data_IF_390456440312
#
_entry.id   IF_390456440312
#
_cell.length_a   1.000
_cell.length_b   1.000
_cell.length_c   1.000
_cell.angle_alpha   90.00
_cell.angle_beta   90.00
_cell.angle_gamma   90.00
#
_symmetry.space_group_name_H-M   'P 1'
#
loop_
_entity.id
_entity.type
_entity.pdbx_description
1 polymer ?
#
# COMPACT_ATOMS: atom_id res chain seq x y z
N UNK A 1 13.47 -7.16 -27.93
CA UNK A 1 13.63 -6.01 -27.58
C UNK A 1 12.14 -5.49 -28.39
N UNK A 2 10.93 -4.69 -27.94
CA UNK A 2 10.37 -4.11 -28.35
C UNK A 2 10.25 -2.80 -27.45
N UNK A 3 10.69 -1.93 -27.72
CA UNK A 3 10.92 -0.75 -26.89
C UNK A 3 10.62 0.73 -27.90
N UNK A 4 9.65 1.30 -27.16
CA UNK A 4 9.68 2.75 -27.19
C UNK A 4 9.06 3.60 -29.50
N UNK A 5 8.99 2.64 -30.05
CA UNK A 5 9.01 3.22 -31.68
C UNK A 5 7.61 2.97 -31.62
N UNK A 6 6.51 2.71 -30.98
CA UNK A 6 5.23 2.91 -31.31
C UNK A 6 4.25 3.71 -30.49
N UNK A 7 4.94 4.75 -29.51
CA UNK A 7 4.64 6.29 -28.97
C UNK A 7 4.12 7.26 -30.45
N UNK A 8 3.27 7.53 -30.69
CA UNK A 8 2.91 8.86 -31.01
C UNK A 8 2.88 10.09 -30.51
N UNK A 9 3.56 11.05 -31.18
CA UNK A 9 4.10 12.47 -30.80
C UNK A 9 3.36 12.70 -29.44
N UNK A 10 2.02 12.71 -29.64
CA UNK A 10 1.28 13.45 -28.69
C UNK A 10 1.36 12.18 -27.02
N UNK A 11 1.84 11.22 -27.13
CA UNK A 11 1.97 10.26 -26.19
C UNK A 11 3.92 10.59 -25.59
N UNK A 12 4.22 10.32 -26.19
CA UNK A 12 5.80 11.13 -25.92
C UNK A 12 5.91 11.89 -25.18
N UNK A 13 4.93 13.14 -25.72
CA UNK A 13 5.03 14.27 -25.57
C UNK A 13 4.30 14.02 -23.96
N UNK A 14 3.25 13.75 -23.67
CA UNK A 14 2.33 13.62 -22.67
C UNK A 14 3.19 12.68 -21.31
N UNK A 15 3.99 11.74 -22.03
CA UNK A 15 5.43 10.80 -21.13
C UNK A 15 6.05 11.99 -20.42
N UNK A 16 6.57 12.88 -21.20
CA UNK A 16 7.28 14.13 -21.09
C UNK A 16 7.05 14.74 -19.84
N UNK A 17 6.01 15.34 -20.24
CA UNK A 17 5.18 16.00 -19.31
C UNK A 17 4.89 15.53 -18.06
N UNK A 18 4.70 14.27 -17.84
CA UNK A 18 4.58 13.87 -16.61
C UNK A 18 5.58 13.04 -15.98
N UNK A 19 6.34 12.84 -16.73
CA UNK A 19 8.47 12.91 -16.19
C UNK A 19 9.01 14.20 -15.35
N UNK A 20 8.72 15.53 -16.30
CA UNK A 20 8.77 16.89 -16.06
C UNK A 20 7.93 17.05 -14.59
N UNK A 21 7.11 17.02 -14.55
CA UNK A 21 5.71 16.91 -12.83
C UNK A 21 6.53 16.22 -12.35
N UNK A 22 6.77 14.39 -12.41
CA UNK A 22 6.91 13.87 -11.51
C UNK A 22 8.38 14.19 -10.45
N UNK A 23 9.33 14.94 -11.56
CA UNK A 23 10.69 15.25 -10.99
C UNK A 23 10.44 16.65 -10.28
N UNK A 24 9.84 16.92 -10.81
CA UNK A 24 9.25 18.50 -9.67
C UNK A 24 8.68 18.54 -8.71
N UNK A 25 7.93 17.22 -7.91
CA UNK A 25 7.10 16.87 -6.94
C UNK A 25 8.87 16.32 -6.10
N UNK A 26 9.39 15.22 -6.97
CA UNK A 26 10.46 15.03 -5.95
C UNK A 26 11.82 16.23 -5.45
N UNK A 27 11.59 16.38 -6.25
CA UNK A 27 12.88 17.57 -5.92
C UNK A 27 11.36 18.69 -4.59
N UNK A 28 10.78 18.91 -4.38
CA UNK A 28 9.82 19.88 -3.94
C UNK A 28 9.84 18.74 -2.34
N UNK A 29 9.70 17.39 -2.45
CA UNK A 29 9.51 16.65 -1.40
C UNK A 29 10.99 16.40 -0.60
N UNK A 30 12.24 16.68 -1.43
CA UNK A 30 13.29 16.40 -0.91
C UNK A 30 13.45 17.29 -0.02
N UNK A 31 13.07 18.94 -1.07
CA UNK A 31 14.03 20.22 0.26
C UNK A 31 12.38 20.43 1.42
N UNK A 32 11.51 19.78 1.12
CA UNK A 32 10.75 19.84 2.34
C UNK A 32 11.33 19.21 3.40
N UNK A 33 11.59 17.73 3.12
CA UNK A 33 12.35 17.23 3.92
C UNK A 33 13.37 17.59 4.49
N UNK A 34 14.37 17.94 4.46
CA UNK A 34 15.56 18.89 4.05
C UNK A 34 15.24 20.18 5.41
N UNK A 35 13.90 20.57 4.99
CA UNK A 35 13.36 22.15 5.98
C UNK A 35 12.82 21.31 6.92
N UNK A 36 12.27 20.22 7.23
CA UNK A 36 11.87 19.78 8.09
C UNK A 36 12.52 19.37 9.51
N UNK A 37 13.74 18.54 8.90
CA UNK A 37 15.14 17.85 9.60
C UNK A 37 15.87 19.67 10.00
N UNK A 38 15.66 20.47 9.63
CA UNK A 38 16.58 21.76 10.19
C UNK A 38 15.60 22.54 10.94
N UNK A 39 14.17 22.76 11.02
CA UNK A 39 13.56 23.79 11.38
C UNK A 39 12.49 23.34 12.39
N UNK A 40 12.60 22.09 12.67
CA UNK A 40 11.60 21.08 12.95
C UNK A 40 9.98 22.00 12.52
N UNK A 41 9.32 20.62 12.62
CA UNK A 41 7.88 20.63 11.82
C UNK A 41 7.21 21.96 12.05
N UNK A 42 7.10 23.38 11.44
CA UNK A 42 6.29 24.33 11.97
C UNK A 42 5.01 24.25 11.04
N UNK A 43 4.34 25.22 11.38
CA UNK A 43 3.08 25.30 10.66
C UNK A 43 3.37 25.45 9.18
N UNK A 44 4.30 26.31 8.54
CA UNK A 44 4.44 26.35 7.92
C UNK A 44 4.81 25.48 6.61
N UNK A 45 5.59 24.43 7.21
CA UNK A 45 6.69 22.93 6.87
C UNK A 45 4.64 22.42 6.75
N UNK A 46 3.87 22.04 7.14
CA UNK A 46 2.74 21.75 7.13
C UNK A 46 1.82 22.10 6.22
N UNK A 47 1.91 23.54 6.03
CA UNK A 47 1.04 23.95 4.80
C UNK A 47 1.68 23.56 3.59
N UNK A 48 3.02 23.58 3.39
CA UNK A 48 3.63 23.60 1.50
C UNK A 48 3.43 22.19 1.66
N UNK A 49 3.45 20.91 2.51
CA UNK A 49 3.15 19.58 2.48
C UNK A 49 1.61 19.30 1.65
N UNK A 50 0.62 20.06 2.48
CA UNK A 50 -0.38 20.02 1.95
C UNK A 50 -0.89 20.44 0.48
N UNK A 51 -0.11 21.60 0.30
CA UNK A 51 -0.08 22.37 -0.87
C UNK A 51 0.27 21.44 -2.10
N UNK A 52 1.44 20.50 -1.92
CA UNK A 52 2.38 19.93 -2.74
C UNK A 52 1.55 18.41 -3.23
N UNK A 53 0.84 18.09 -1.89
CA UNK A 53 -0.55 17.03 -1.92
C UNK A 53 -1.59 17.10 -2.60
N UNK A 54 -1.73 18.49 -2.28
CA UNK A 54 -3.08 19.19 -2.93
C UNK A 54 -2.44 19.27 -4.65
N UNK A 55 -1.54 20.21 -4.84
CA UNK A 55 -1.61 19.90 -6.93
C UNK A 55 -1.58 18.42 -7.38
N UNK A 56 -1.04 17.77 -6.60
CA UNK A 56 -0.96 16.27 -7.18
C UNK A 56 -2.59 15.45 -7.34
N UNK A 57 -3.66 15.78 -7.35
CA UNK A 57 -4.46 15.49 -7.61
C UNK A 57 -5.00 14.83 -6.42
N UNK A 58 -4.48 14.86 -5.10
CA UNK A 58 -4.64 13.73 -3.81
C UNK A 58 -5.94 14.55 -3.15
N UNK A 59 -6.96 15.32 -3.49
CA UNK A 59 -7.61 15.73 -2.81
C UNK A 59 -8.11 15.37 -1.77
N UNK A 60 -7.64 15.99 -0.19
CA UNK A 60 -8.28 15.42 0.92
C UNK A 60 -10.13 16.28 0.33
N UNK A 61 -10.66 15.42 0.68
CA UNK A 61 -11.99 15.59 0.63
C UNK A 61 -12.75 15.16 1.72
N UNK A 62 -12.79 15.54 2.83
CA UNK A 62 -13.91 15.60 3.65
C UNK A 62 -15.03 16.38 3.10
N UNK A 63 -16.02 15.60 2.92
CA UNK A 63 -17.07 15.85 2.36
C UNK A 63 -17.42 15.89 0.68
N UNK A 64 -17.23 14.84 -0.03
CA UNK A 64 -18.37 14.97 -1.51
C UNK A 64 -19.41 13.76 -1.14
N UNK A 65 -20.44 14.36 -0.83
CA UNK A 65 -21.74 13.75 -1.40
C UNK A 65 -22.25 14.15 -2.44
N UNK A 66 -22.86 13.51 -3.10
CA UNK A 66 -23.90 14.09 -4.23
C UNK A 66 -22.85 14.19 -5.80
N UNK A 67 -22.99 13.31 -6.67
CA UNK A 67 -23.31 13.70 -8.42
C UNK A 67 -22.36 13.14 -9.22
N UNK A 68 -21.87 11.94 -9.37
CA UNK A 68 -21.82 11.05 -10.64
C UNK A 68 -22.28 9.87 -10.67
N UNK A 69 -23.72 10.65 -11.10
CA UNK A 69 -24.82 9.24 -11.90
C UNK A 69 -24.93 10.01 -12.91
N UNK A 70 -24.93 8.52 -14.15
CA UNK A 70 -25.24 8.65 -15.58
C UNK A 70 -24.40 9.04 -16.39
N UNK A 71 -23.34 8.02 -16.56
CA UNK A 71 -22.45 7.55 -18.09
C UNK A 71 -22.51 6.26 -18.49
N UNK A 72 -23.25 5.59 -18.90
CA UNK A 72 -23.66 4.36 -19.48
C UNK A 72 -22.88 2.97 -19.02
N UNK A 73 -23.97 2.26 -18.45
CA UNK A 73 -23.81 0.87 -18.42
C UNK A 73 -22.92 -0.02 -19.40
N UNK A 74 -21.75 -0.14 -18.74
CA UNK A 74 -21.39 -1.58 -19.59
C UNK A 74 -20.77 -2.03 -18.29
N UNK A 75 -20.79 -2.92 -17.72
CA UNK A 75 -20.12 -3.83 -16.23
C UNK A 75 -18.68 -3.44 -16.37
N UNK A 76 -17.65 -2.52 -16.09
CA UNK A 76 -16.43 -2.94 -15.43
C UNK A 76 -16.45 -3.91 -14.25
N UNK A 77 -16.42 -5.21 -14.95
CA UNK A 77 -16.40 -5.81 -13.29
C UNK A 77 -14.70 -5.15 -13.09
N UNK A 78 -14.85 -4.85 -11.69
CA UNK A 78 -13.40 -4.68 -11.06
C UNK A 78 -12.81 -5.43 -10.47
N UNK A 79 -11.53 -5.71 -10.78
CA UNK A 79 -10.35 -6.37 -10.39
C UNK A 79 -10.71 -6.95 -9.11
N UNK A 80 -10.81 -8.53 -9.54
CA UNK A 80 -10.67 -9.17 -8.06
C UNK A 80 -9.92 -8.92 -6.77
N UNK A 81 -8.73 -7.66 -7.52
CA UNK A 81 -7.20 -7.68 -6.54
C UNK A 81 -7.80 -6.54 -5.54
N UNK A 82 -7.72 -6.52 -4.53
CA UNK A 82 -8.10 -5.59 -3.60
C UNK A 82 -7.68 -4.06 -4.05
N UNK A 83 -6.10 -4.09 -3.95
CA UNK A 83 -5.09 -2.83 -4.55
C UNK A 83 -4.39 -2.93 -5.62
N UNK A 84 -4.78 -3.30 -6.84
CA UNK A 84 -4.20 -3.30 -8.12
C UNK A 84 -3.11 -2.50 -8.42
N UNK A 85 -2.76 -1.29 -7.93
CA UNK A 85 -1.77 -0.29 -8.71
C UNK A 85 -1.45 -0.39 -7.10
N UNK A 86 0.10 0.28 -7.13
CA UNK A 86 0.34 0.66 -5.66
C UNK A 86 -0.02 2.14 -5.52
N UNK A 87 0.25 1.94 -3.77
CA UNK A 87 -0.50 3.08 -3.37
C UNK A 87 0.37 3.24 -2.00
N UNK A 88 0.37 4.97 -1.86
CA UNK A 88 1.22 4.70 -0.89
C UNK A 88 0.40 5.03 0.44
N UNK A 89 0.38 4.30 1.52
CA UNK A 89 -0.31 3.41 2.74
C UNK A 89 -0.46 5.02 3.49
N UNK A 90 -1.43 4.95 4.69
CA UNK A 90 -1.46 6.25 5.83
C UNK A 90 0.07 5.90 6.32
N UNK A 91 0.57 4.93 6.69
CA UNK A 91 1.99 4.41 7.43
C UNK A 91 3.09 5.09 6.29
N UNK A 92 3.17 5.77 5.67
CA UNK A 92 3.71 6.34 4.09
C UNK A 92 4.62 5.64 3.62
N UNK A 93 4.28 4.29 3.72
CA UNK A 93 4.64 2.92 2.78
C UNK A 93 3.98 2.37 1.24
N UNK A 94 4.35 1.97 0.57
CA UNK A 94 3.81 1.60 -0.44
C UNK A 94 3.68 0.76 -0.72
N UNK A 95 1.61 -0.06 -1.03
CA UNK A 95 1.72 -1.23 -0.66
C UNK A 95 0.78 -1.40 -2.17
N UNK A 96 0.86 -3.00 -2.32
CA UNK A 96 0.30 -3.73 -3.52
C UNK A 96 -0.44 -4.87 -3.24
N UNK A 97 -1.54 -5.00 -3.92
CA UNK A 97 -1.94 -6.61 -3.83
C UNK A 97 -1.37 -7.60 -4.58
N UNK A 98 -0.77 -8.48 -4.68
CA UNK A 98 -0.18 -9.68 -5.37
C UNK A 98 -1.45 -10.31 -5.79
N UNK A 99 -1.15 -10.77 -7.49
CA UNK A 99 -2.52 -11.27 -7.76
C UNK A 99 -1.77 -13.06 -7.36
N UNK A 100 -1.27 -13.44 -7.10
CA UNK A 100 -1.06 -14.81 -6.22
C UNK A 100 -1.87 -14.94 -5.19
N UNK A 101 -2.34 -14.30 -4.23
CA UNK A 101 -3.10 -14.09 -3.15
C UNK A 101 -4.88 -13.37 -3.50
N UNK A 102 -5.03 -13.42 -4.97
CA UNK A 102 -5.96 -13.04 -5.61
C UNK A 102 -6.98 -14.02 -6.00
N UNK A 103 -8.30 -14.51 -5.62
CA UNK A 103 -8.72 -16.22 -6.03
C UNK A 103 -8.77 -15.74 -7.74
N UNK A 104 -8.30 -16.86 -8.00
CA UNK A 104 -8.36 -16.53 -10.12
C UNK A 104 -6.98 -15.98 -10.44
N UNK A 105 -6.55 -15.00 -9.60
CA UNK A 105 -5.59 -14.23 -10.11
C UNK A 105 -4.24 -15.24 -10.93
N UNK A 106 -3.45 -14.35 -11.49
CA UNK A 106 -1.87 -14.77 -11.83
C UNK A 106 -1.34 -15.55 -10.81
N UNK A 107 -0.93 -17.00 -10.32
CA UNK A 107 -0.13 -17.64 -10.08
C UNK A 107 -0.86 -17.66 -8.97
N UNK A 108 -2.31 -17.52 -8.77
CA UNK A 108 -2.55 -17.86 -7.62
C UNK A 108 -3.18 -19.70 -7.52
N UNK A 109 -2.51 -19.62 -6.08
CA UNK A 109 -2.85 -21.85 -6.13
C UNK A 109 -3.68 -21.87 -5.38
N UNK A 110 -3.97 -23.32 -5.49
CA UNK A 110 -5.38 -23.69 -4.87
C UNK A 110 -5.25 -23.66 -2.66
N UNK A 111 -3.59 -23.45 -2.85
CA UNK A 111 -3.73 -23.92 -0.95
C UNK A 111 -2.74 -22.35 -1.15
N UNK A 112 -2.72 -20.78 -1.93
CA UNK A 112 -2.44 -20.09 -1.43
C UNK A 112 -4.13 -19.20 -0.73
N UNK A 113 -2.71 -18.95 0.29
CA UNK A 113 -3.80 -17.82 0.96
C UNK A 113 -4.80 -16.73 0.38
N UNK A 114 -5.69 -16.29 0.51
CA UNK A 114 -6.70 -15.39 0.00
C UNK A 114 -6.50 -13.63 0.77
N UNK A 115 -6.04 -12.93 0.54
CA UNK A 115 -5.87 -11.55 0.17
C UNK A 115 -6.94 -11.08 0.91
N UNK A 116 -7.65 -10.57 1.89
CA UNK A 116 -8.57 -9.68 2.61
C UNK A 116 -8.85 -8.33 1.77
N UNK A 117 -9.96 -7.86 1.99
CA UNK A 117 -10.57 -7.00 1.04
C UNK A 117 -9.96 -5.94 1.31
N UNK A 118 -9.82 -5.43 2.75
CA UNK A 118 -9.30 -4.53 3.98
C UNK A 118 -8.12 -4.45 4.37
N UNK A 119 -7.31 -5.39 3.17
CA UNK A 119 -5.78 -5.22 3.28
C UNK A 119 -4.94 -4.37 3.52
N UNK A 120 -5.60 -3.27 2.88
CA UNK A 120 -4.62 -1.89 3.00
C UNK A 120 -4.70 -1.07 4.24
N UNK A 121 -6.40 -1.48 4.66
CA UNK A 121 -6.27 -0.81 6.07
C UNK A 121 -5.82 -1.30 7.57
N UNK A 122 -5.51 -2.65 6.92
CA UNK A 122 -5.00 -3.85 7.72
C UNK A 122 -3.53 -3.21 7.81
N UNK A 123 -2.61 -2.92 6.70
CA UNK A 123 -1.48 -3.17 6.24
C UNK A 123 -1.43 -1.34 7.13
N UNK A 124 -2.04 -0.27 6.76
CA UNK A 124 -1.80 0.99 7.49
C UNK A 124 -1.36 1.13 8.80
N UNK A 125 -2.38 -0.02 9.36
CA UNK A 125 -2.09 0.13 10.93
C UNK A 125 -1.15 -0.88 11.32
N UNK A 126 -0.11 -1.85 10.47
CA UNK A 126 0.44 -2.69 10.76
C UNK A 126 2.13 -2.41 11.35
N UNK A 127 2.48 -3.25 12.47
CA UNK A 127 3.76 -3.01 12.99
C UNK A 127 4.73 -3.80 12.21
N UNK A 128 6.35 -3.36 12.24
CA UNK A 128 7.25 -4.10 11.82
C UNK A 128 7.61 -5.41 12.93
N UNK A 129 7.80 -6.05 12.28
CA UNK A 129 8.67 -7.16 12.78
C UNK A 129 9.59 -6.98 13.39
N UNK A 130 10.22 -7.33 14.90
CA UNK A 130 11.24 -7.65 15.18
C UNK A 130 12.59 -8.66 14.86
N UNK A 131 12.18 -9.59 14.04
CA UNK A 131 13.27 -10.58 13.15
C UNK A 131 13.11 -9.83 11.90
N UNK A 132 14.61 -10.37 11.69
CA UNK A 132 15.24 -9.99 10.43
C UNK A 132 14.91 -10.80 9.44
N UNK A 133 14.54 -10.85 8.20
CA UNK A 133 14.24 -11.86 6.94
C UNK A 133 15.54 -11.26 6.04
N UNK A 134 16.67 -11.29 6.22
CA UNK A 134 17.33 -10.62 5.09
C UNK A 134 16.99 -9.54 4.29
N UNK A 135 16.70 -8.87 2.98
CA UNK A 135 16.59 -8.56 2.08
C UNK A 135 15.01 -7.84 2.16
N UNK A 136 13.90 -8.64 2.91
CA UNK A 136 12.59 -8.51 3.26
C UNK A 136 12.94 -7.22 4.73
N UNK A 137 11.64 -6.94 4.64
CA UNK A 137 10.85 -6.16 5.62
C UNK A 137 9.77 -6.64 5.82
N UNK A 138 9.57 -7.57 7.07
CA UNK A 138 7.72 -8.20 7.61
C UNK A 138 7.20 -7.57 8.38
N UNK A 139 5.72 -6.85 8.35
CA UNK A 139 5.16 -6.29 9.09
C UNK A 139 3.63 -7.01 9.46
N UNK A 140 3.14 -7.25 10.52
CA UNK A 140 2.45 -7.45 10.95
C UNK A 140 0.63 -6.50 11.66
N UNK A 141 0.13 -7.31 11.17
CA UNK A 141 -1.51 -6.04 11.90
C UNK A 141 -2.98 -7.47 12.27
N UNK A 142 -3.55 -7.26 12.97
CA UNK A 142 -4.87 -7.64 13.76
C UNK A 142 -5.56 -7.41 13.03
N UNK A 143 -6.58 -7.98 12.66
CA UNK A 143 -7.76 -7.69 12.18
C UNK A 143 -9.12 -8.06 13.49
N UNK A 144 -10.35 -7.73 13.35
CA UNK A 144 -10.96 -7.37 14.36
C UNK A 144 -11.95 -8.61 14.87
N UNK A 145 -11.17 -9.97 14.25
CA UNK A 145 -11.67 -10.89 14.87
C UNK A 145 -10.39 -11.73 15.56
N UNK A 146 -9.45 -11.09 15.54
CA UNK A 146 -8.48 -11.74 16.15
C UNK A 146 -7.31 -12.02 15.11
N UNK A 147 -7.14 -12.31 14.19
CA UNK A 147 -6.35 -12.87 13.38
C UNK A 147 -4.89 -11.96 13.11
N UNK A 148 -4.19 -12.66 12.91
CA UNK A 148 -3.12 -12.07 12.51
C UNK A 148 -2.36 -11.93 10.86
N UNK A 149 -2.16 -11.04 10.21
CA UNK A 149 -1.86 -11.00 8.75
C UNK A 149 -0.74 -10.57 8.85
N UNK A 150 0.06 -11.04 8.05
CA UNK A 150 1.49 -11.05 7.65
C UNK A 150 1.97 -9.83 6.38
N UNK A 151 2.45 -8.81 5.78
CA UNK A 151 3.07 -8.23 4.88
C UNK A 151 4.13 -8.54 4.94
N UNK A 152 4.84 -8.21 3.65
CA UNK A 152 6.36 -9.01 3.23
C UNK A 152 6.58 -7.83 2.02
N UNK A 153 7.43 -6.66 2.65
CA UNK A 153 8.22 -5.44 1.78
C UNK A 153 9.57 -5.99 0.87
N UNK A 154 9.66 -5.71 0.11
CA UNK A 154 10.99 -5.82 -0.84
C UNK A 154 10.90 -4.73 -2.05
N UNK A 155 12.12 -4.00 -1.64
CA UNK A 155 12.36 -2.57 -2.21
C UNK A 155 11.43 -1.70 -2.17
N UNK A 156 11.02 -1.75 -0.90
CA UNK A 156 10.39 -0.66 -0.10
C UNK A 156 8.74 -0.90 -0.70
N UNK A 157 8.26 -1.86 -1.60
CA UNK A 157 6.61 -2.14 -1.96
C UNK A 157 6.29 -3.39 -1.51
N UNK A 158 5.38 -3.45 -0.40
CA UNK A 158 4.57 -4.23 0.65
C UNK A 158 3.48 -4.84 -0.14
N UNK A 159 3.44 -6.07 -0.01
CA UNK A 159 1.70 -7.04 -0.17
C UNK A 159 1.95 -8.14 0.88
N UNK A 160 0.39 -8.47 0.88
CA UNK A 160 -0.43 -9.36 1.77
C UNK A 160 0.47 -11.05 2.12
N UNK A 161 0.88 -11.41 2.99
CA UNK A 161 1.51 -12.51 2.66
C UNK A 161 1.41 -13.81 3.59
N UNK A 162 -0.21 -14.04 3.96
CA UNK A 162 -0.62 -14.45 4.79
C UNK A 162 -1.63 -14.48 5.85
N UNK A 163 -2.68 -14.94 6.46
CA UNK A 163 -3.19 -14.77 7.69
C UNK A 163 -2.91 -16.06 8.80
N UNK A 164 -3.47 -15.79 9.87
CA UNK A 164 -3.80 -16.62 11.01
C UNK A 164 -5.15 -17.52 11.06
N UNK A 165 -5.95 -16.89 10.22
CA UNK A 165 -7.58 -16.82 9.94
C UNK A 165 -7.66 -17.60 8.58
N UNK A 166 -6.50 -18.02 7.71
CA UNK A 166 -6.66 -18.47 6.72
C UNK A 166 -6.83 -20.04 6.88
N UNK A 167 -7.70 -20.80 6.09
CA UNK A 167 -8.51 -22.16 6.20
C UNK A 167 -7.88 -22.98 6.11
N UNK A 168 -6.95 -22.80 4.61
CA UNK A 168 -6.60 -23.72 3.90
C UNK A 168 -4.59 -23.44 4.20
N UNK A 169 -4.12 -23.04 4.60
CA UNK A 169 -2.83 -22.49 4.45
C UNK A 169 -2.63 -21.27 6.01
N UNK A 170 -3.40 -21.54 7.26
CA UNK A 170 -2.55 -20.73 7.90
C UNK A 170 -1.33 -20.42 8.54
N UNK A 171 -1.04 -18.64 8.41
CA UNK A 171 0.45 -18.42 8.95
C UNK A 171 0.34 -19.14 9.87
N UNK A 172 1.81 -19.60 10.55
CA UNK A 172 1.63 -20.58 11.88
C UNK A 172 2.21 -19.55 12.86
N UNK A 173 1.36 -19.51 14.22
CA UNK A 173 1.82 -18.50 15.18
C UNK A 173 3.18 -18.11 15.56
N UNK A 174 4.06 -19.24 15.46
CA UNK A 174 5.41 -19.52 15.74
C UNK A 174 6.57 -18.48 14.58
N UNK A 175 5.51 -18.02 13.95
CA UNK A 175 6.35 -17.49 12.83
C UNK A 175 6.18 -16.02 12.96
N UNK A 176 5.06 -15.24 14.54
CA UNK A 176 4.99 -14.21 14.51
C UNK A 176 5.96 -14.04 15.86
N UNK A 177 6.62 -13.02 16.32
CA UNK A 177 7.62 -12.84 16.54
C UNK A 177 6.49 -12.75 18.33
N UNK A 178 7.16 -12.54 19.64
CA UNK A 178 6.44 -12.16 20.76
C UNK A 178 6.25 -10.92 21.26
N UNK A 179 7.25 -10.58 21.00
CA UNK A 179 6.84 -8.80 20.63
C UNK A 179 5.86 -8.19 19.96
N UNK A 180 6.11 -8.55 19.08
CA UNK A 180 4.93 -8.49 17.87
C UNK A 180 3.40 -9.02 18.20
N UNK A 181 3.38 -10.12 18.66
CA UNK A 181 2.06 -10.73 19.65
C UNK A 181 1.77 -9.44 21.03
N UNK A 182 2.98 -8.99 21.69
CA UNK A 182 2.61 -8.47 22.60
C UNK A 182 2.00 -7.04 22.52
N UNK A 183 2.53 -6.33 21.35
CA UNK A 183 2.05 -4.78 20.92
C UNK A 183 0.41 -5.40 20.23
N UNK A 184 0.69 -6.46 19.31
CA UNK A 184 -0.86 -6.53 18.85
C UNK A 184 -1.97 -6.58 19.79
N UNK A 185 -1.47 -6.98 21.22
CA UNK A 185 -2.13 -7.05 22.45
C UNK A 185 -2.44 -8.53 22.57
N UNK A 186 -2.10 -9.73 21.89
CA UNK A 186 -2.10 -11.15 22.04
C UNK A 186 -2.23 -11.80 23.31
N UNK A 187 -3.10 -12.07 23.78
CA UNK A 187 -2.71 -13.04 25.22
C UNK A 187 -3.25 -14.23 25.16
N UNK A 188 -2.34 -15.08 26.12
CA UNK A 188 -3.00 -16.28 26.51
C UNK A 188 -2.56 -17.23 25.44
N UNK A 189 -3.25 -18.26 24.80
CA UNK A 189 -3.13 -19.21 23.58
C UNK A 189 -2.11 -18.62 22.58
N UNK A 190 -1.90 -17.84 22.63
CA UNK A 190 -0.49 -16.77 21.25
C UNK A 190 0.54 -16.86 22.11
N UNK A 191 1.13 -16.98 23.45
CA UNK A 191 2.00 -17.45 23.75
C UNK A 191 2.82 -18.78 23.72
#
# INVERSE_FOLDING_TARGET
MKGLDSLTPAEVREWADLRGAMSNIDASRNLVLHRAQVTGGSEETTQEIVKIMGQTGIAASAGVARGISKAGAKGIKGSAVPVPNPVTANNGLVYKSNPKHTLGGDGNRRNAGIEPKDSLKLFENSIPSSKNYGNKEVRFAKDEKGNVHRFEGTNGEYHWNGSTGDVKNPLNKNDIPNEVKKQLGLSGKWR
#
